data_IF_483212953319
#
_entry.id   IF_483212953319
#
_cell.length_a   1.000
_cell.length_b   1.000
_cell.length_c   1.000
_cell.angle_alpha   90.00
_cell.angle_beta   90.00
_cell.angle_gamma   90.00
#
_symmetry.space_group_name_H-M   'P 1'
#
loop_
_entity.id
_entity.type
_entity.pdbx_description
1 polymer ?
#
# COMPACT_ATOMS: atom_id res chain seq x y z
N UNK A 1 -65.25 1.96 10.88
CA UNK A 1 -64.17 2.00 10.93
C UNK A 1 -63.10 0.68 10.66
N UNK A 2 -62.18 0.62 9.26
CA UNK A 2 -61.98 0.21 8.84
C UNK A 2 -60.60 0.90 7.77
N UNK A 3 -59.86 2.01 7.84
CA UNK A 3 -59.38 2.31 7.18
C UNK A 3 -58.04 3.23 7.48
N UNK A 4 -57.58 2.60 9.08
CA UNK A 4 -56.38 2.63 9.42
C UNK A 4 -55.00 1.98 9.51
N UNK A 5 -55.36 0.68 9.13
CA UNK A 5 -54.22 -0.25 9.31
C UNK A 5 -53.37 -0.72 8.30
N UNK A 6 -54.24 -0.25 6.84
CA UNK A 6 -53.09 -0.46 5.31
C UNK A 6 -52.43 0.88 5.26
N UNK A 7 -52.22 1.38 5.66
CA UNK A 7 -51.59 2.66 5.70
C UNK A 7 -49.67 2.31 6.18
N UNK A 8 -50.14 1.81 7.43
CA UNK A 8 -49.04 1.32 8.12
C UNK A 8 -48.03 -0.20 7.43
N UNK A 9 -48.53 -1.08 7.13
CA UNK A 9 -47.90 -2.12 6.49
C UNK A 9 -47.01 -1.13 5.24
N UNK A 10 -47.74 -0.42 4.85
CA UNK A 10 -46.84 0.05 3.16
C UNK A 10 -45.72 0.67 3.42
N UNK A 11 -46.00 1.33 4.69
CA UNK A 11 -44.80 2.39 5.24
C UNK A 11 -43.93 1.39 5.77
N UNK A 12 -44.07 0.37 6.43
CA UNK A 12 -43.19 -0.34 7.29
C UNK A 12 -42.37 -1.38 6.30
N UNK A 13 -43.11 -2.14 5.04
CA UNK A 13 -42.28 -2.67 3.89
C UNK A 13 -41.58 -1.34 3.07
N UNK A 14 -42.34 -0.35 3.06
CA UNK A 14 -41.18 0.52 2.02
C UNK A 14 -39.83 1.17 2.89
N UNK A 15 -39.62 0.92 3.92
CA UNK A 15 -38.81 0.92 5.12
C UNK A 15 -37.87 -0.49 5.25
N UNK A 16 -38.42 -1.36 5.49
CA UNK A 16 -37.59 -2.63 5.28
C UNK A 16 -37.16 -2.77 3.83
N UNK A 17 -37.65 -2.68 2.48
CA UNK A 17 -37.28 -2.84 1.52
C UNK A 17 -36.01 -2.08 0.81
N UNK A 18 -35.93 -0.26 1.90
CA UNK A 18 -35.19 0.13 1.25
C UNK A 18 -33.54 -0.10 1.82
N UNK A 19 -33.70 -1.11 2.80
CA UNK A 19 -32.94 -1.31 3.70
C UNK A 19 -31.45 -2.73 2.92
N UNK A 20 -32.57 -2.91 2.19
CA UNK A 20 -32.05 -4.27 0.84
C UNK A 20 -31.38 -3.83 0.20
N UNK A 21 -31.21 -2.94 -0.96
CA UNK A 21 -31.39 -2.20 -2.13
C UNK A 21 -29.89 -1.25 -1.75
N UNK A 22 -29.00 -1.39 -0.36
CA UNK A 22 -28.08 -0.70 -1.01
C UNK A 22 -26.38 -1.68 -0.49
N UNK A 23 -25.72 -1.29 -1.57
CA UNK A 23 -24.22 -2.08 -1.63
C UNK A 23 -23.65 -1.76 -0.26
N UNK A 24 -22.92 -2.88 0.04
CA UNK A 24 -21.73 -2.99 1.24
C UNK A 24 -20.66 -1.69 1.45
N UNK A 25 -20.60 -1.08 0.26
CA UNK A 25 -19.66 0.09 0.49
C UNK A 25 -20.75 1.61 0.42
N UNK A 26 -22.19 1.67 -0.32
CA UNK A 26 -22.85 2.56 -0.01
C UNK A 26 -23.58 2.02 2.04
N UNK A 27 -23.70 1.53 2.28
CA UNK A 27 -23.76 1.29 4.06
C UNK A 27 -22.63 1.89 4.56
N UNK A 28 -21.30 1.42 4.09
CA UNK A 28 -20.50 1.62 4.92
C UNK A 28 -20.08 2.99 4.50
N UNK A 29 -20.04 4.07 3.72
CA UNK A 29 -20.00 5.24 3.16
C UNK A 29 -21.02 6.04 4.03
N UNK A 30 -22.39 5.74 4.23
CA UNK A 30 -23.62 6.08 5.05
C UNK A 30 -23.17 6.26 6.63
N UNK A 31 -22.51 5.10 6.99
CA UNK A 31 -21.71 5.09 8.44
C UNK A 31 -20.48 6.09 8.45
N UNK A 32 -19.98 6.07 7.77
CA UNK A 32 -18.67 7.28 7.53
C UNK A 32 -18.89 8.24 7.60
N UNK A 33 -20.20 9.23 7.04
CA UNK A 33 -20.51 10.53 6.29
C UNK A 33 -21.42 10.68 8.45
N UNK A 34 -21.88 9.68 8.63
CA UNK A 34 -23.01 9.64 9.98
C UNK A 34 -21.89 9.97 10.91
N UNK A 35 -20.66 9.23 11.00
CA UNK A 35 -19.95 9.44 12.53
C UNK A 35 -18.72 10.48 12.35
N UNK A 36 -18.27 11.27 10.93
CA UNK A 36 -17.79 12.58 11.00
C UNK A 36 -18.47 13.33 11.15
N UNK A 37 -20.00 13.68 10.93
CA UNK A 37 -20.56 14.90 11.26
C UNK A 37 -21.40 14.92 13.00
N UNK A 38 -20.55 13.90 13.54
CA UNK A 38 -20.69 13.95 15.31
C UNK A 38 -19.45 13.85 15.75
N UNK A 39 -18.74 14.17 15.05
CA UNK A 39 -17.06 14.52 15.49
C UNK A 39 -16.48 13.44 16.50
N UNK A 40 -16.81 11.64 15.85
CA UNK A 40 -16.59 10.74 16.48
C UNK A 40 -15.47 9.74 15.84
N UNK A 41 -13.79 9.70 16.67
CA UNK A 41 -12.88 9.59 16.22
C UNK A 41 -13.46 7.77 16.20
N UNK A 42 -13.21 7.33 14.97
CA UNK A 42 -13.35 5.82 14.89
C UNK A 42 -12.13 5.20 15.45
N UNK A 43 -12.60 4.53 16.20
CA UNK A 43 -11.61 2.93 16.55
C UNK A 43 -10.74 3.13 15.72
N UNK A 44 -9.57 2.84 15.76
CA UNK A 44 -8.60 2.69 14.63
C UNK A 44 -8.57 1.64 13.92
N UNK A 45 -9.33 0.26 14.33
CA UNK A 45 -9.08 -0.65 14.23
C UNK A 45 -10.36 -1.10 13.28
N UNK A 46 -11.87 -0.68 13.26
CA UNK A 46 -13.08 -1.16 12.82
C UNK A 46 -12.62 -0.86 11.14
N UNK A 47 -12.17 -0.12 10.67
CA UNK A 47 -11.61 -0.36 9.53
C UNK A 47 -10.28 -0.92 8.63
N UNK A 48 -10.05 -2.07 9.31
CA UNK A 48 -8.76 -2.60 8.55
C UNK A 48 -8.94 -4.48 9.34
N UNK A 49 -8.52 -5.06 8.63
CA UNK A 49 -8.22 -6.04 8.94
C UNK A 49 -7.39 -7.14 9.13
N UNK A 50 -6.55 -6.89 10.02
CA UNK A 50 -4.99 -7.82 10.56
C UNK A 50 -4.36 -6.39 9.60
N UNK A 51 -4.74 -5.09 9.75
CA UNK A 51 -3.29 -4.44 9.17
C UNK A 51 -3.49 -4.04 7.68
N UNK A 52 -4.84 -4.84 7.13
CA UNK A 52 -5.00 -4.42 5.80
C UNK A 52 -5.97 -3.31 5.76
N UNK A 53 -6.33 -2.20 4.46
CA UNK A 53 -7.84 -1.69 4.25
C UNK A 53 -8.61 -2.81 3.78
N UNK A 54 -9.90 -2.81 3.90
CA UNK A 54 -10.74 -3.47 3.71
C UNK A 54 -11.34 -3.01 2.27
N UNK A 55 -11.03 -4.16 1.56
CA UNK A 55 -11.33 -4.19 0.24
C UNK A 55 -12.97 -3.41 0.00
N UNK A 56 -13.58 -2.62 1.01
CA UNK A 56 -15.11 -2.30 0.87
C UNK A 56 -14.40 -0.55 0.79
N UNK A 57 -13.80 -0.27 1.38
CA UNK A 57 -12.95 0.76 1.33
C UNK A 57 -12.38 1.40 -0.07
N UNK A 58 -11.58 0.22 -0.68
CA UNK A 58 -11.45 1.11 -1.91
C UNK A 58 -12.28 0.84 -2.69
N UNK A 59 -12.98 -0.37 -2.48
CA UNK A 59 -14.27 0.00 -3.52
C UNK A 59 -15.18 1.77 -3.69
N UNK A 60 -15.09 2.05 -2.09
CA UNK A 60 -15.72 3.31 -2.04
C UNK A 60 -15.19 4.26 -3.16
N UNK A 61 -13.89 4.40 -2.96
CA UNK A 61 -13.13 5.28 -3.91
C UNK A 61 -13.77 5.31 -5.35
N UNK A 62 -13.92 3.94 -5.85
CA UNK A 62 -14.16 3.83 -7.60
C UNK A 62 -15.69 3.57 -7.46
N UNK A 63 -16.57 3.92 -6.82
CA UNK A 63 -18.04 3.54 -6.64
C UNK A 63 -18.72 4.86 -7.49
N UNK A 64 -19.72 4.64 -8.59
CA UNK A 64 -20.04 5.44 -9.36
C UNK A 64 -21.29 6.23 -8.69
N UNK A 65 -22.16 6.01 -7.52
CA UNK A 65 -22.86 6.35 -6.87
C UNK A 65 -22.66 7.08 -5.06
N UNK A 66 -21.45 6.77 -4.94
CA UNK A 66 -20.92 7.51 -3.59
C UNK A 66 -20.10 8.96 -3.88
N UNK A 67 -20.23 10.15 -3.31
CA UNK A 67 -20.06 11.50 -3.40
C UNK A 67 -18.98 11.46 -3.30
N UNK A 68 -18.20 12.88 -4.02
CA UNK A 68 -16.64 12.98 -3.81
C UNK A 68 -16.43 13.24 -2.83
N UNK A 69 -16.67 13.94 -1.69
CA UNK A 69 -16.58 14.13 -0.56
C UNK A 69 -16.44 12.54 0.27
N UNK A 70 -17.00 11.87 0.69
CA UNK A 70 -16.94 10.44 1.10
C UNK A 70 -15.52 10.03 0.47
N UNK A 71 -15.56 9.82 -0.49
CA UNK A 71 -14.49 9.31 -1.00
C UNK A 71 -13.01 9.56 -0.29
N UNK A 72 -12.79 11.07 -0.65
CA UNK A 72 -11.61 11.74 -0.14
C UNK A 72 -11.60 11.71 1.47
N UNK A 73 -12.73 11.54 2.23
CA UNK A 73 -12.64 11.19 3.77
C UNK A 73 -12.02 9.72 3.57
N UNK A 74 -12.57 8.80 2.93
CA UNK A 74 -12.09 7.23 2.94
C UNK A 74 -10.78 7.44 2.79
N UNK A 75 -10.26 7.81 1.79
CA UNK A 75 -8.80 8.33 0.96
C UNK A 75 -7.94 8.59 2.93
N UNK A 76 -8.11 9.68 2.98
CA UNK A 76 -7.71 10.60 4.62
C UNK A 76 -7.15 9.72 5.26
N UNK A 77 -8.63 8.33 5.79
CA UNK A 77 -8.50 7.75 6.33
C UNK A 77 -7.51 6.77 6.47
N UNK A 78 -7.25 6.18 4.93
CA UNK A 78 -6.33 4.85 4.81
C UNK A 78 -5.20 5.78 4.62
N UNK A 79 -4.61 6.77 4.28
CA UNK A 79 -3.49 7.08 3.98
C UNK A 79 -3.05 7.89 5.14
N UNK A 80 -3.61 8.30 6.11
CA UNK A 80 -3.36 8.50 7.89
C UNK A 80 -2.73 7.47 8.27
N UNK A 81 -2.68 5.84 7.62
CA UNK A 81 -2.27 4.64 8.65
C UNK A 81 -1.28 4.20 7.40
N UNK A 82 -2.04 4.03 5.88
CA UNK A 82 -0.95 3.71 5.07
C UNK A 82 -0.11 4.72 4.63
N UNK A 83 0.85 5.04 4.74
CA UNK A 83 1.47 6.08 4.19
C UNK A 83 1.84 5.44 2.47
N UNK A 84 1.07 6.21 1.51
CA UNK A 84 1.81 5.92 0.28
C UNK A 84 0.00 5.66 -0.43
N UNK A 85 0.43 5.27 -1.69
CA UNK A 85 -1.03 4.56 -2.72
C UNK A 85 -0.73 3.79 -3.38
N UNK A 86 0.04 3.10 -2.87
CA UNK A 86 0.08 1.57 -3.54
C UNK A 86 -0.77 0.10 -3.39
N UNK A 87 -1.42 0.36 -2.46
CA UNK A 87 -2.64 -0.21 -2.09
C UNK A 87 -4.01 0.32 -3.23
N UNK A 88 -3.94 1.11 -3.67
CA UNK A 88 -4.98 1.63 -4.83
C UNK A 88 -4.97 1.04 -5.81
N UNK A 89 -5.63 0.24 -7.21
CA UNK A 89 -5.70 -0.21 -8.24
C UNK A 89 -5.09 1.37 -9.30
N UNK A 90 -4.92 0.85 -10.02
CA UNK A 90 -4.77 2.09 -11.58
C UNK A 90 -6.39 2.71 -11.55
N UNK A 91 -7.51 2.23 -11.53
CA UNK A 91 -8.95 2.85 -11.85
C UNK A 91 -9.06 3.61 -10.48
N UNK A 92 -8.77 2.95 -9.26
CA UNK A 92 -8.43 3.93 -8.14
C UNK A 92 -8.28 5.41 -7.78
N UNK A 93 -6.41 4.61 -8.16
CA UNK A 93 -5.44 6.35 -8.69
C UNK A 93 -6.08 7.19 -9.36
N UNK A 94 -6.83 6.81 -10.35
CA UNK A 94 -7.47 7.48 -11.52
C UNK A 94 -9.00 8.08 -10.88
N UNK A 95 -10.02 7.81 -10.32
CA UNK A 95 -10.07 8.23 -9.52
C UNK A 95 -10.11 9.52 -8.46
N UNK A 96 -9.21 9.09 -7.74
CA UNK A 96 -8.98 9.79 -6.66
C UNK A 96 -8.00 11.35 -7.59
N UNK A 97 -7.01 10.95 -8.75
CA UNK A 97 -6.47 11.96 -9.56
C UNK A 97 -7.87 12.82 -9.94
N UNK A 98 -9.06 12.76 -10.40
CA UNK A 98 -10.06 13.40 -10.70
C UNK A 98 -10.69 14.41 -9.50
N UNK A 99 -10.94 13.20 -8.79
CA UNK A 99 -11.29 14.07 -7.00
C UNK A 99 -10.66 15.01 -6.82
N UNK A 100 -9.42 14.79 -6.45
CA UNK A 100 -8.39 15.84 -6.28
C UNK A 100 -8.11 17.06 -7.37
N UNK A 101 -8.11 16.73 -8.14
CA UNK A 101 -8.15 17.74 -9.50
C UNK A 101 -9.71 18.82 -9.41
N UNK A 102 -10.77 18.37 -9.05
CA UNK A 102 -12.12 19.30 -9.03
C UNK A 102 -12.03 19.79 -7.44
N UNK A 103 -11.19 19.05 -6.52
CA UNK A 103 -10.90 19.97 -5.23
C UNK A 103 -10.10 21.06 -5.54
N UNK A 104 -9.12 21.15 -6.42
CA UNK A 104 -8.04 22.09 -6.39
C UNK A 104 -8.65 22.91 -7.74
N UNK A 105 -9.51 22.89 -8.40
CA UNK A 105 -10.26 23.84 -9.07
C UNK A 105 -11.52 24.11 -8.38
N UNK A 106 -12.06 24.09 -7.50
CA UNK A 106 -13.41 24.19 -6.91
C UNK A 106 -12.20 25.72 -5.40
N UNK A 107 -11.54 25.17 -5.05
CA UNK A 107 -10.73 26.23 -4.33
C UNK A 107 -11.28 27.75 -4.48
N UNK A 108 -11.00 28.36 -5.76
CA UNK A 108 -11.34 29.16 -6.42
C UNK A 108 -12.63 29.78 -6.21
N UNK A 109 -13.52 28.92 -6.21
CA UNK A 109 -15.14 29.62 -5.72
C UNK A 109 -15.36 29.28 -4.39
N UNK A 110 -14.75 28.65 -3.78
CA UNK A 110 -15.13 28.23 -2.70
C UNK A 110 -14.38 27.87 -1.32
N UNK A 111 -13.11 29.07 -1.06
CA UNK A 111 -12.37 28.98 -0.40
C UNK A 111 -12.42 28.91 0.72
N UNK A 112 -13.45 28.62 1.78
CA UNK A 112 -14.03 28.07 2.92
C UNK A 112 -15.05 26.74 3.06
N UNK A 113 -15.04 26.69 1.99
CA UNK A 113 -15.82 24.83 1.34
C UNK A 113 -15.11 24.34 0.61
N UNK A 114 -13.55 24.09 1.07
CA UNK A 114 -12.68 23.20 0.45
C UNK A 114 -12.93 21.96 1.12
N UNK A 115 -13.82 21.14 0.63
CA UNK A 115 -14.37 19.83 0.99
C UNK A 115 -13.52 19.29 2.57
N UNK A 116 -13.93 19.76 3.14
CA UNK A 116 -13.46 19.07 4.62
C UNK A 116 -12.31 19.90 5.23
N UNK A 117 -11.67 20.79 6.21
CA UNK A 117 -10.87 20.92 6.41
C UNK A 117 -9.27 20.61 6.32
N UNK A 118 -9.18 20.79 5.15
CA UNK A 118 -7.85 20.12 4.61
C UNK A 118 -6.90 21.60 4.33
N UNK A 119 -6.00 22.23 4.59
CA UNK A 119 -4.91 22.87 4.36
C UNK A 119 -4.56 22.46 2.96
N UNK A 120 -5.19 23.14 1.62
CA UNK A 120 -4.69 23.03 0.27
C UNK A 120 -3.15 23.40 -0.26
N UNK A 121 -2.69 23.61 0.62
CA UNK A 121 -1.22 24.80 0.91
C UNK A 121 -0.17 23.74 1.60
N UNK A 122 -0.83 23.15 2.60
CA UNK A 122 0.56 22.82 3.38
C UNK A 122 1.42 21.65 2.08
N UNK A 123 2.18 21.97 1.38
CA UNK A 123 3.53 21.21 0.64
C UNK A 123 4.37 20.02 1.86
N UNK A 124 3.89 18.88 1.70
CA UNK A 124 4.79 18.14 2.26
C UNK A 124 3.48 17.22 3.35
N UNK A 125 2.42 18.01 4.05
CA UNK A 125 2.12 17.37 4.88
C UNK A 125 1.22 16.03 3.99
N UNK A 126 1.64 14.85 4.65
CA UNK A 126 0.56 13.88 4.11
C UNK A 126 -1.19 14.14 4.43
N UNK A 127 -1.43 13.24 3.29
CA UNK A 127 -2.66 13.99 2.90
C UNK A 127 -3.39 15.04 2.32
N UNK A 128 -2.38 16.10 2.17
CA UNK A 128 -3.16 17.27 1.22
C UNK A 128 -3.21 16.88 -0.26
N UNK A 129 -4.25 17.55 -1.21
CA UNK A 129 -4.46 17.38 -2.49
C UNK A 129 -3.20 17.48 -3.08
N UNK A 130 -2.22 17.98 -3.01
CA UNK A 130 -0.96 18.45 -3.99
C UNK A 130 0.05 17.50 -3.69
N UNK A 131 0.19 17.22 -2.19
CA UNK A 131 1.16 15.46 -1.57
C UNK A 131 0.46 14.27 -2.34
N UNK A 132 -0.92 14.05 -2.22
CA UNK A 132 -1.56 12.93 -2.75
C UNK A 132 -1.12 12.92 -4.50
N UNK A 133 -1.66 13.87 -5.22
CA UNK A 133 -1.21 14.17 -6.29
C UNK A 133 -0.11 13.70 -7.11
N UNK A 134 1.12 14.26 -6.43
CA UNK A 134 2.14 13.73 -6.57
C UNK A 134 2.59 12.41 -5.93
N UNK A 135 2.18 11.38 -4.82
CA UNK A 135 2.27 10.38 -4.80
C UNK A 135 1.22 9.35 -5.75
N UNK A 136 -0.05 9.74 -6.10
CA UNK A 136 -0.77 9.10 -7.48
C UNK A 136 0.01 9.02 -9.01
N UNK A 137 1.29 10.18 -8.52
CA UNK A 137 2.55 9.98 -9.87
C UNK A 137 1.95 10.24 -11.27
N UNK A 138 2.12 9.22 -12.38
CA UNK A 138 2.23 9.83 -13.76
C UNK A 138 0.51 9.68 -13.99
N UNK A 139 -0.26 8.56 -13.41
CA UNK A 139 -1.80 8.08 -13.28
C UNK A 139 -2.86 9.63 -13.37
N UNK A 140 -1.82 11.07 -12.46
CA UNK A 140 -2.92 11.89 -11.72
C UNK A 140 -2.34 12.97 -13.49
N UNK A 141 -1.14 12.86 -13.98
CA UNK A 141 -1.27 13.98 -15.34
C UNK A 141 -2.34 14.32 -16.23
N UNK A 142 -3.32 13.14 -16.69
CA UNK A 142 -4.25 13.35 -17.73
C UNK A 142 -5.31 14.42 -17.03
N UNK A 143 -5.73 13.92 -15.65
CA UNK A 143 -6.38 14.96 -14.88
C UNK A 143 -5.94 16.19 -14.53
N UNK A 144 -4.13 16.46 -14.24
CA UNK A 144 -3.55 17.70 -13.78
C UNK A 144 -4.21 18.48 -15.23
N UNK A 145 -3.66 17.96 -16.35
CA UNK A 145 -3.95 19.04 -17.89
C UNK A 145 -4.68 19.79 -17.77
N UNK A 146 -6.09 18.99 -17.45
CA UNK A 146 -6.94 20.00 -17.49
C UNK A 146 -7.25 21.59 -16.65
N UNK A 147 -6.36 21.20 -15.72
CA UNK A 147 -6.11 22.70 -15.14
C UNK A 147 -5.52 23.82 -15.32
N UNK A 148 -4.53 23.58 -16.79
CA UNK A 148 -3.55 24.05 -17.12
C UNK A 148 -4.39 25.29 -17.69
N UNK A 149 -5.73 25.61 -18.03
CA UNK A 149 -6.39 26.12 -18.83
C UNK A 149 -7.17 26.67 -17.90
N UNK A 150 -7.02 26.69 -16.30
CA UNK A 150 -7.89 27.47 -15.25
C UNK A 150 -6.95 28.54 -15.52
N UNK A 151 -7.48 30.03 -15.47
CA UNK A 151 -6.72 30.97 -15.20
C UNK A 151 -7.17 31.53 -14.03
N UNK A 152 -8.05 30.92 -12.72
CA UNK A 152 -8.88 31.37 -11.53
C UNK A 152 -7.25 31.28 -10.40
N UNK A 153 -7.22 32.44 -10.02
CA UNK A 153 -6.62 32.75 -8.71
C UNK A 153 -7.32 32.36 -7.44
N UNK A 154 -6.72 31.46 -6.25
CA UNK A 154 -6.99 31.70 -4.97
C UNK A 154 -6.15 32.23 -3.87
N UNK A 155 -6.41 32.39 -2.63
CA UNK A 155 -6.19 32.93 -1.95
C UNK A 155 -5.20 31.34 -0.81
N UNK A 156 -4.03 31.60 -0.49
CA UNK A 156 -3.15 30.50 0.27
C UNK A 156 -2.98 30.84 1.91
N UNK A 157 -3.24 30.56 2.63
CA UNK A 157 -3.43 30.70 4.33
C UNK A 157 -1.84 30.03 4.03
N UNK A 158 -0.92 30.10 4.37
CA UNK A 158 0.22 29.95 4.94
C UNK A 158 0.10 30.01 6.78
N UNK A 159 -0.43 29.12 7.36
CA UNK A 159 -0.54 29.31 9.15
C UNK A 159 -0.21 30.99 9.44
N UNK A 160 -1.29 31.37 10.50
CA UNK A 160 -1.82 32.28 11.18
C UNK A 160 -0.66 33.66 11.39
N UNK A 161 0.13 33.51 10.63
CA UNK A 161 1.73 34.79 10.81
C UNK A 161 2.25 35.19 9.25
N UNK A 162 1.75 34.10 8.33
CA UNK A 162 1.91 34.86 6.81
C UNK A 162 0.65 35.47 5.93
N UNK A 163 1.12 36.72 5.73
CA UNK A 163 0.56 37.28 4.62
C UNK A 163 -0.30 36.10 3.27
N UNK A 164 -1.80 36.18 3.04
CA UNK A 164 -2.38 35.37 1.68
C UNK A 164 -1.11 35.66 0.66
N UNK A 165 -0.99 34.18 0.23
CA UNK A 165 -0.72 34.63 -1.27
C UNK A 165 -1.40 34.00 -2.54
N UNK A 166 -1.68 35.07 -3.34
CA UNK A 166 -2.48 34.60 -4.34
C UNK A 166 -1.54 33.73 -5.34
N UNK A 167 -2.20 32.19 -5.49
CA UNK A 167 -1.85 31.16 -6.81
C UNK A 167 -2.47 31.37 -7.97
N UNK A 168 -2.31 30.75 -9.11
CA UNK A 168 -3.08 30.24 -9.89
C UNK A 168 -3.28 28.95 -9.82
N UNK A 169 -4.52 28.36 -10.20
CA UNK A 169 -4.92 27.30 -9.73
C UNK A 169 -3.99 26.45 -11.45
N UNK A 170 -3.51 27.32 -12.53
CA UNK A 170 -2.63 26.58 -13.71
C UNK A 170 -1.50 26.51 -13.09
N UNK A 171 -0.76 27.53 -12.28
CA UNK A 171 0.03 27.94 -12.26
C UNK A 171 0.93 26.64 -10.88
N UNK A 172 -0.02 26.39 -9.77
CA UNK A 172 -0.31 24.59 -9.39
C UNK A 172 0.01 23.40 -10.05
N UNK A 173 -0.72 23.66 -11.08
CA UNK A 173 -0.92 22.32 -11.92
C UNK A 173 -0.04 22.13 -12.23
N UNK A 174 0.37 23.30 -13.31
CA UNK A 174 1.78 23.17 -13.91
C UNK A 174 3.35 22.53 -13.16
N UNK A 175 3.47 23.38 -11.53
CA UNK A 175 4.10 22.71 -10.64
C UNK A 175 4.03 21.29 -9.84
N UNK A 176 2.76 21.00 -10.17
CA UNK A 176 2.95 19.31 -9.92
C UNK A 176 3.12 18.52 -10.94
N UNK A 177 2.82 19.05 -12.08
CA UNK A 177 3.10 18.29 -13.24
C UNK A 177 4.74 17.91 -13.40
N UNK A 178 5.14 18.87 -13.49
CA UNK A 178 6.89 19.26 -13.51
C UNK A 178 7.34 18.55 -12.61
N UNK A 179 6.84 18.36 -11.50
CA UNK A 179 7.16 17.33 -10.23
C UNK A 179 6.89 16.47 -10.41
N UNK A 180 6.30 15.72 -11.02
CA UNK A 180 5.85 14.26 -10.90
C UNK A 180 6.66 14.02 -12.42
N UNK A 181 6.73 14.75 -13.32
CA UNK A 181 7.99 14.03 -14.41
C UNK A 181 9.52 14.75 -14.56
N UNK A 182 10.03 15.47 -13.11
CA UNK A 182 11.32 15.61 -12.53
C UNK A 182 11.91 16.22 -13.56
N UNK A 183 10.52 17.37 -14.22
CA UNK A 183 10.84 18.35 -15.52
C UNK A 183 11.55 19.78 -14.08
N UNK A 184 12.48 20.42 -13.98
CA UNK A 184 12.72 21.59 -13.69
C UNK A 184 12.12 23.06 -14.07
N UNK A 185 11.09 23.50 -13.11
CA UNK A 185 10.18 24.81 -13.53
C UNK A 185 10.12 25.13 -12.14
N UNK A 186 10.31 26.78 -12.72
CA UNK A 186 10.82 27.86 -11.91
C UNK A 186 9.88 29.32 -12.11
N UNK A 187 8.09 28.88 -11.73
CA UNK A 187 7.28 29.84 -11.86
C UNK A 187 7.31 31.24 -10.72
N UNK A 188 8.04 30.78 -9.55
CA UNK A 188 7.88 31.87 -8.45
C UNK A 188 9.12 33.16 -9.02
N UNK A 189 10.21 32.58 -9.76
CA UNK A 189 10.94 34.00 -10.19
C UNK A 189 9.94 35.35 -11.14
N UNK A 190 9.08 35.14 -11.23
CA UNK A 190 8.66 35.60 -12.76
C UNK A 190 7.51 36.24 -12.12
N UNK A 191 7.37 37.16 -11.77
CA UNK A 191 5.68 38.60 -10.86
C UNK A 191 5.21 38.45 -12.17
N UNK A 192 5.51 38.61 -13.46
CA UNK A 192 4.73 38.73 -15.11
C UNK A 192 4.13 37.19 -15.08
N UNK A 193 2.93 37.35 -14.73
CA UNK A 193 1.14 36.32 -15.32
C UNK A 193 2.06 35.84 -16.61
N UNK A 194 2.06 36.46 -18.34
CA UNK A 194 2.71 35.98 -19.38
C UNK A 194 3.65 35.37 -19.80
N UNK A 195 4.94 35.72 -18.83
CA UNK A 195 5.94 34.88 -18.96
C UNK A 195 5.91 33.35 -18.21
N UNK A 196 5.12 33.27 -17.05
CA UNK A 196 4.75 32.03 -16.28
C UNK A 196 3.93 31.26 -17.74
N UNK A 197 2.94 31.83 -18.06
CA UNK A 197 1.80 30.96 -19.21
C UNK A 197 2.73 31.05 -20.23
N UNK A 198 3.77 31.51 -20.66
CA UNK A 198 5.07 31.11 -21.75
C UNK A 198 5.46 29.73 -21.34
N UNK A 199 6.20 29.22 -20.13
CA UNK A 199 6.23 28.46 -19.24
C UNK A 199 5.79 27.20 -19.45
N UNK A 200 4.06 27.60 -18.97
CA UNK A 200 3.15 26.35 -19.15
C UNK A 200 2.60 25.89 -19.80
N UNK A 201 2.72 26.78 -21.68
CA UNK A 201 2.19 26.01 -22.58
C UNK A 201 3.45 25.55 -23.05
N UNK A 202 4.91 25.28 -22.64
CA UNK A 202 6.00 24.68 -23.08
C UNK A 202 5.95 23.53 -22.45
N UNK A 203 6.04 23.60 -20.95
CA UNK A 203 5.25 22.35 -19.95
C UNK A 203 4.42 21.60 -20.81
N UNK A 204 2.81 22.10 -21.04
CA UNK A 204 1.95 21.42 -21.95
C UNK A 204 2.40 20.85 -23.14
N UNK A 205 3.50 21.35 -23.97
CA UNK A 205 3.78 20.93 -24.97
C UNK A 205 4.42 19.68 -25.12
N UNK A 206 5.75 19.64 -24.01
CA UNK A 206 6.58 18.98 -23.80
C UNK A 206 5.68 17.43 -23.19
N UNK A 207 4.66 17.91 -22.15
CA UNK A 207 4.35 16.63 -21.54
C UNK A 207 3.02 15.97 -22.84
N UNK A 208 2.93 16.43 -23.81
CA UNK A 208 1.63 16.04 -24.47
C UNK A 208 2.28 15.33 -25.89
N UNK A 209 3.71 15.92 -26.03
CA UNK A 209 4.66 14.96 -27.12
C UNK A 209 4.76 13.48 -26.40
N UNK A 210 4.67 13.20 -24.95
CA UNK A 210 5.21 12.13 -24.39
C UNK A 210 3.71 11.52 -24.86
N UNK A 211 3.61 10.39 -25.30
CA UNK A 211 2.30 9.50 -25.60
C UNK A 211 1.99 8.89 -23.42
N UNK A 212 1.35 9.13 -22.93
CA UNK A 212 0.61 8.74 -21.69
C UNK A 212 0.61 7.31 -21.12
N UNK A 213 1.28 6.79 -21.38
CA UNK A 213 1.38 5.33 -21.27
C UNK A 213 1.61 5.24 -19.61
N UNK A 214 0.05 4.51 -18.81
CA UNK A 214 0.31 3.79 -17.65
C UNK A 214 1.81 3.05 -17.39
N UNK A 215 3.05 3.28 -16.36
CA UNK A 215 3.56 2.39 -16.09
C UNK A 215 3.67 1.08 -16.30
N UNK A 216 4.42 -0.16 -16.96
CA UNK A 216 4.18 -1.08 -16.95
C UNK A 216 4.15 -2.04 -15.15
N UNK A 217 4.93 -0.97 -14.66
CA UNK A 217 5.05 -1.67 -12.87
C UNK A 217 3.71 -1.61 -12.38
N UNK A 218 3.06 -0.81 -12.68
CA UNK A 218 1.82 -0.38 -12.28
C UNK A 218 0.61 -1.34 -12.73
N UNK A 219 0.73 -1.53 -14.02
CA UNK A 219 -0.53 -2.56 -14.51
C UNK A 219 -0.29 -3.95 -14.05
N UNK A 220 1.28 -3.92 -13.37
CA UNK A 220 1.71 -5.56 -12.77
C UNK A 220 1.39 -5.48 -11.51
N UNK A 221 1.62 -4.68 -10.85
CA UNK A 221 1.17 -4.89 -9.45
C UNK A 221 -0.16 -4.88 -9.66
N UNK A 222 -0.99 -4.46 -10.03
CA UNK A 222 -2.40 -4.46 -10.19
C UNK A 222 -2.59 -5.66 -10.46
N UNK A 223 -2.34 -6.13 -11.36
CA UNK A 223 -2.53 -7.49 -12.16
C UNK A 223 -2.86 -8.98 -10.96
N UNK A 224 -1.30 -8.60 -10.64
CA UNK A 224 -0.94 -9.39 -8.85
C UNK A 224 -2.21 -9.48 -7.83
N UNK A 225 -1.94 -8.04 -7.63
CA UNK A 225 -3.42 -7.75 -6.81
C UNK A 225 -5.15 -8.57 -7.23
N UNK A 226 -5.23 -8.22 -8.21
CA UNK A 226 -6.32 -8.55 -8.90
C UNK A 226 -6.85 -10.19 -9.31
N UNK A 227 -5.36 -11.02 -9.27
CA UNK A 227 -5.70 -12.35 -9.34
C UNK A 227 -5.25 -12.98 -8.20
N UNK A 228 -5.55 -12.38 -6.64
CA UNK A 228 -5.77 -12.62 -5.70
C UNK A 228 -4.26 -13.12 -5.06
N UNK A 229 -3.69 -12.86 -3.92
CA UNK A 229 -3.03 -12.73 -3.17
C UNK A 229 -2.74 -14.76 -2.90
N UNK A 230 -3.94 -15.36 -2.73
CA UNK A 230 -4.07 -16.55 -2.44
C UNK A 230 -4.98 -17.92 -3.69
N UNK A 231 -4.51 -17.33 -5.17
CA UNK A 231 -4.57 -18.19 -6.24
C UNK A 231 -3.42 -18.65 -6.84
N UNK A 232 -2.83 -19.52 -6.52
CA UNK A 232 -1.73 -20.38 -7.69
C UNK A 232 -1.88 -19.83 -8.72
N UNK A 233 -0.71 -18.89 -9.49
CA UNK A 233 -1.08 -18.52 -10.64
C UNK A 233 -0.72 -19.67 -11.85
N UNK A 234 -1.49 -19.70 -12.97
CA UNK A 234 -1.47 -20.43 -14.06
C UNK A 234 0.32 -20.61 -14.72
N UNK A 235 1.20 -21.80 -14.58
CA UNK A 235 2.31 -21.56 -15.27
C UNK A 235 2.59 -21.17 -16.67
N UNK A 236 1.82 -20.94 -17.45
CA UNK A 236 1.87 -20.08 -18.71
C UNK A 236 1.49 -18.75 -18.13
N UNK A 237 1.05 -18.38 -17.38
CA UNK A 237 0.95 -16.77 -17.01
C UNK A 237 2.35 -16.34 -16.22
N UNK A 238 2.75 -17.23 -15.63
CA UNK A 238 4.22 -17.19 -14.97
C UNK A 238 5.23 -17.03 -15.86
N UNK A 239 5.13 -17.54 -16.66
CA UNK A 239 6.14 -17.92 -18.00
C UNK A 239 5.96 -16.63 -18.65
N UNK A 240 4.89 -15.52 -18.79
CA UNK A 240 4.51 -14.68 -20.34
C UNK A 240 5.11 -13.61 -19.14
N UNK A 241 4.94 -13.49 -17.61
CA UNK A 241 5.28 -12.29 -16.73
C UNK A 241 6.95 -12.40 -16.17
N UNK A 242 7.24 -13.37 -16.82
CA UNK A 242 8.91 -13.70 -16.63
C UNK A 242 9.38 -13.58 -17.57
N UNK A 243 9.07 -13.37 -19.01
CA UNK A 243 9.36 -13.79 -20.61
C UNK A 243 9.69 -11.86 -21.07
N UNK A 244 8.52 -11.62 -20.18
CA UNK A 244 8.54 -9.87 -21.15
C UNK A 244 8.39 -8.60 -20.12
N UNK A 245 8.31 -8.98 -18.69
CA UNK A 245 8.03 -8.44 -17.40
C UNK A 245 9.59 -8.65 -16.04
N UNK A 246 10.55 -8.93 -16.63
CA UNK A 246 11.67 -8.98 -15.30
C UNK A 246 12.27 -8.29 -14.44
N UNK A 247 12.61 -7.15 -15.80
CA UNK A 247 13.12 -6.52 -15.46
C UNK A 247 12.13 -5.55 -14.46
N UNK A 248 10.68 -5.20 -14.33
CA UNK A 248 9.58 -4.48 -13.61
C UNK A 248 9.81 -5.50 -12.73
N UNK A 249 9.23 -6.63 -12.93
CA UNK A 249 9.20 -7.83 -11.61
C UNK A 249 10.12 -7.72 -10.19
N UNK A 250 11.49 -7.36 -10.65
CA UNK A 250 13.03 -6.87 -10.12
C UNK A 250 12.78 -5.45 -9.28
N UNK A 251 12.01 -4.70 -10.26
CA UNK A 251 11.96 -3.25 -9.59
C UNK A 251 10.69 -3.30 -8.50
N UNK A 252 9.80 -4.11 -8.52
CA UNK A 252 8.44 -4.29 -7.51
C UNK A 252 9.37 -4.60 -6.53
N UNK A 253 10.21 -5.25 -6.42
CA UNK A 253 10.65 -5.79 -5.01
C UNK A 253 11.61 -4.98 -4.58
N UNK A 254 12.40 -3.77 -4.83
CA UNK A 254 13.16 -2.75 -4.38
C UNK A 254 12.13 -1.69 -4.14
N UNK A 255 11.60 -1.07 -5.08
CA UNK A 255 10.18 -0.46 -4.89
C UNK A 255 9.61 0.16 -3.55
N UNK A 256 10.14 1.54 -3.00
CA UNK A 256 9.07 1.76 -1.70
C UNK A 256 7.58 1.54 -1.54
N UNK A 257 7.34 1.75 -0.90
CA UNK A 257 6.00 1.78 -0.28
C UNK A 257 4.88 0.53 -0.90
N UNK A 258 5.37 -0.21 -1.84
CA UNK A 258 5.08 -1.35 -2.64
C UNK A 258 4.48 -2.09 -0.96
N UNK A 259 3.34 -2.75 -1.14
CA UNK A 259 3.07 -3.79 -0.60
C UNK A 259 3.59 -4.94 -0.35
N UNK A 260 4.32 -5.25 1.10
CA UNK A 260 5.38 -6.52 1.07
C UNK A 260 4.69 -7.74 0.38
N UNK A 261 3.20 -8.06 0.56
CA UNK A 261 2.75 -8.90 -0.03
C UNK A 261 2.89 -9.43 -1.67
N UNK A 262 3.01 -8.17 -1.98
CA UNK A 262 2.50 -7.88 -3.91
C UNK A 262 4.59 -8.26 -4.18
N UNK A 263 5.26 -8.05 -3.38
CA UNK A 263 7.11 -8.12 -3.77
C UNK A 263 7.34 -9.61 -3.19
N UNK A 264 6.67 -10.44 -2.10
CA UNK A 264 6.89 -11.53 -1.66
C UNK A 264 5.82 -12.64 -2.94
N UNK A 265 4.82 -12.05 -3.62
CA UNK A 265 4.17 -12.81 -4.63
C UNK A 265 5.54 -12.60 -5.72
N UNK A 266 5.69 -11.30 -5.69
CA UNK A 266 6.91 -11.09 -7.33
C UNK A 266 8.03 -12.41 -6.77
N UNK A 267 8.87 -11.90 -5.98
CA UNK A 267 9.40 -13.30 -5.99
C UNK A 267 9.37 -14.37 -6.27
N UNK A 268 8.05 -14.88 -5.96
CA UNK A 268 7.56 -15.68 -5.78
C UNK A 268 7.32 -16.65 -7.31
N UNK A 269 6.83 -15.64 -8.30
CA UNK A 269 6.87 -15.35 -10.11
C UNK A 269 8.53 -15.97 -10.51
N UNK A 270 9.14 -15.17 -10.08
CA UNK A 270 11.18 -15.42 -9.76
C UNK A 270 11.24 -16.35 -9.89
N UNK A 271 11.14 -16.91 -8.92
CA UNK A 271 11.51 -18.17 -7.72
C UNK A 271 11.29 -19.62 -9.00
N UNK A 272 9.91 -19.46 -9.38
CA UNK A 272 9.48 -20.20 -10.16
C UNK A 272 10.19 -20.76 -11.42
N UNK A 273 10.85 -19.69 -11.80
CA UNK A 273 12.14 -19.57 -13.18
C UNK A 273 12.97 -19.84 -13.06
N UNK A 274 14.09 -18.46 -12.02
CA UNK A 274 14.89 -18.54 -11.36
C UNK A 274 15.09 -19.03 -9.93
N UNK A 275 15.66 -20.39 -9.88
CA UNK A 275 15.47 -21.22 -8.42
C UNK A 275 16.90 -20.24 -7.49
N UNK A 276 17.39 -19.62 -8.18
CA UNK A 276 18.70 -19.07 -7.67
C UNK A 276 18.74 -17.82 -7.42
N UNK A 277 19.48 -16.91 -7.08
CA UNK A 277 19.34 -15.27 -7.11
C UNK A 277 20.40 -14.78 -8.16
N UNK A 278 20.97 -15.31 -8.89
CA UNK A 278 21.71 -14.79 -9.79
C UNK A 278 21.56 -13.32 -10.74
N UNK A 279 20.24 -12.92 -10.62
CA UNK A 279 19.03 -12.33 -11.21
C UNK A 279 18.89 -11.11 -10.58
N UNK A 280 19.74 -11.15 -9.41
CA UNK A 280 19.27 -9.99 -7.96
C UNK A 280 20.71 -9.45 -8.25
N UNK A 281 20.54 -7.89 -8.03
CA UNK A 281 22.00 -7.45 -7.57
C UNK A 281 21.90 -7.57 -6.35
N UNK A 282 22.81 -7.00 -5.59
CA UNK A 282 23.16 -6.61 -3.88
C UNK A 282 22.01 -6.03 -3.36
N UNK A 283 21.04 -4.82 -3.73
CA UNK A 283 20.54 -4.18 -3.36
C UNK A 283 19.29 -4.98 -3.24
N UNK A 284 18.64 -5.62 -4.20
CA UNK A 284 17.68 -6.33 -4.47
C UNK A 284 17.75 -7.42 -3.63
N UNK A 285 18.80 -8.28 -3.45
CA UNK A 285 18.86 -9.07 -2.41
C UNK A 285 19.18 -8.74 -0.36
N UNK A 286 19.41 -7.61 -0.41
CA UNK A 286 19.12 -6.69 0.76
C UNK A 286 17.69 -6.53 0.82
N UNK A 287 17.08 -6.09 -0.10
CA UNK A 287 15.29 -5.72 0.16
C UNK A 287 14.94 -7.24 0.25
N UNK A 288 14.98 -8.05 -0.92
CA UNK A 288 14.48 -9.74 -0.16
C UNK A 288 14.78 -10.52 1.12
N UNK A 289 16.12 -9.61 1.92
CA UNK A 289 16.62 -10.52 3.30
C UNK A 289 15.60 -9.71 4.00
N UNK A 290 15.07 -8.17 4.33
CA UNK A 290 14.48 -7.57 4.90
C UNK A 290 12.83 -8.28 4.95
N UNK A 291 12.65 -8.65 3.59
CA UNK A 291 10.64 -8.91 3.15
C UNK A 291 10.85 -10.23 3.78
N UNK A 292 11.84 -11.02 3.71
CA UNK A 292 11.15 -12.28 4.02
C UNK A 292 11.63 -12.71 6.06
N UNK A 293 12.40 -11.84 6.44
CA UNK A 293 12.66 -11.96 8.01
C UNK A 293 11.25 -10.96 8.31
N UNK A 294 10.47 -9.97 7.69
CA UNK A 294 9.23 -9.67 7.93
C UNK A 294 8.19 -10.36 7.80
N UNK A 295 8.31 -11.42 6.65
CA UNK A 295 7.25 -12.45 6.36
C UNK A 295 7.13 -13.43 7.50
N UNK A 296 8.60 -14.20 7.74
CA UNK A 296 8.54 -14.78 8.62
C UNK A 296 7.32 -14.19 10.33
N UNK A 297 7.87 -13.30 10.80
CA UNK A 297 7.79 -12.47 11.51
C UNK A 297 6.26 -12.44 11.83
N UNK A 298 5.62 -11.90 10.57
CA UNK A 298 4.33 -11.37 10.26
C UNK A 298 3.45 -13.10 10.45
N UNK A 299 4.00 -14.18 10.22
CA UNK A 299 3.55 -15.53 9.62
C UNK A 299 2.57 -15.68 11.23
N UNK A 300 2.89 -15.32 12.15
CA UNK A 300 2.14 -15.57 13.07
C UNK A 300 1.72 -14.78 14.07
N UNK A 301 1.86 -12.88 13.43
CA UNK A 301 1.01 -12.02 13.95
C UNK A 301 -0.71 -12.00 12.91
N UNK A 302 -0.42 -12.42 11.55
CA UNK A 302 -1.34 -12.01 10.87
C UNK A 302 -1.20 -13.81 10.06
N UNK A 303 -1.62 -14.53 10.34
CA UNK A 303 -1.86 -15.73 9.51
C UNK A 303 -2.10 -16.18 8.42
N UNK A 304 -2.73 -15.13 7.85
CA UNK A 304 -3.44 -14.91 6.53
C UNK A 304 -2.48 -14.02 5.61
N UNK A 305 -0.85 -13.57 6.31
CA UNK A 305 -0.38 -12.67 5.43
C UNK A 305 0.44 -13.13 4.42
N UNK A 306 1.27 -14.21 4.39
CA UNK A 306 2.50 -14.92 3.46
C UNK A 306 2.64 -16.08 4.49
N UNK A 307 2.09 -16.81 3.48
CA UNK A 307 2.19 -18.72 3.72
C UNK A 307 2.09 -19.03 5.40
N UNK A 308 1.42 -19.36 6.10
CA UNK A 308 0.61 -19.34 7.00
C UNK A 308 1.72 -20.87 7.42
N UNK A 309 1.71 -22.09 6.76
CA UNK A 309 1.95 -23.19 6.91
C UNK A 309 3.67 -23.23 6.97
N UNK A 310 4.02 -23.82 8.13
CA UNK A 310 5.30 -23.70 8.88
C UNK A 310 6.31 -25.05 7.84
N UNK A 311 5.76 -25.73 6.97
CA UNK A 311 6.42 -26.51 6.07
C UNK A 311 7.44 -25.62 5.11
N UNK A 312 6.32 -24.27 5.18
CA UNK A 312 7.10 -23.45 3.88
C UNK A 312 8.05 -23.00 4.21
N UNK A 313 8.42 -22.89 5.54
CA UNK A 313 9.80 -22.11 6.14
C UNK A 313 10.69 -23.55 6.29
N UNK A 314 10.41 -23.89 7.49
CA UNK A 314 11.47 -25.26 7.70
C UNK A 314 10.73 -26.31 8.50
N UNK A 315 10.89 -27.64 8.53
CA UNK A 315 10.32 -28.87 9.25
C UNK A 315 11.60 -28.59 10.31
N UNK A 316 11.02 -28.08 11.29
CA UNK A 316 12.30 -28.01 12.35
C UNK A 316 12.60 -29.37 12.66
N UNK A 317 10.94 -30.01 13.38
CA UNK A 317 11.08 -31.04 13.88
C UNK A 317 11.92 -32.18 13.06
N UNK A 318 12.27 -32.18 11.86
CA UNK A 318 13.10 -32.98 11.03
C UNK A 318 13.85 -32.47 10.52
N UNK A 319 14.49 -31.38 11.55
CA UNK A 319 15.80 -31.01 11.00
C UNK A 319 15.79 -30.58 9.70
N UNK A 320 14.57 -30.43 8.91
CA UNK A 320 15.04 -29.90 6.91
C UNK A 320 14.54 -28.88 7.03
N UNK A 321 14.83 -28.39 5.62
CA UNK A 321 14.72 -26.83 5.40
C UNK A 321 12.92 -27.25 4.54
N UNK A 322 12.32 -26.22 4.62
CA UNK A 322 11.25 -25.71 3.92
C UNK A 322 11.29 -25.92 3.02
N UNK A 323 9.90 -25.79 2.11
CA UNK A 323 10.06 -25.36 0.76
C UNK A 323 11.12 -23.85 0.58
N UNK A 324 9.75 -23.17 -0.58
CA UNK A 324 10.12 -22.02 -1.32
C UNK A 324 10.93 -20.92 -0.29
N UNK A 325 9.70 -20.73 0.97
CA UNK A 325 10.56 -19.34 1.56
C UNK A 325 11.92 -19.48 2.22
N UNK A 326 11.64 -21.17 2.90
CA UNK A 326 13.05 -21.72 3.57
C UNK A 326 13.88 -21.81 2.81
N UNK A 327 13.80 -22.59 1.62
CA UNK A 327 15.08 -22.28 0.13
C UNK A 327 15.42 -20.86 -0.17
N UNK A 328 14.71 -19.93 -0.30
CA UNK A 328 15.12 -17.98 -0.43
C UNK A 328 15.97 -17.82 0.81
N UNK A 329 15.25 -18.19 2.11
CA UNK A 329 16.25 -17.64 3.21
C UNK A 329 17.21 -17.97 2.98
N UNK A 330 17.71 -19.58 2.79
CA UNK A 330 19.14 -20.11 2.82
C UNK A 330 19.51 -19.87 1.66
N UNK A 331 19.53 -19.20 0.69
CA UNK A 331 20.15 -18.73 -0.12
C UNK A 331 20.79 -17.30 0.01
N UNK A 332 20.46 -16.52 0.68
CA UNK A 332 20.26 -15.02 0.81
C UNK A 332 21.62 -15.11 1.87
N UNK A 333 22.17 -16.58 2.60
CA UNK A 333 23.07 -16.48 2.93
C UNK A 333 23.37 -15.42 4.58
N UNK A 334 25.05 -14.89 4.43
CA UNK A 334 25.24 -14.08 5.32
C UNK A 334 23.88 -12.86 5.18
N UNK A 335 23.38 -12.71 4.00
CA UNK A 335 22.60 -11.47 4.20
C UNK A 335 21.12 -11.19 4.67
N UNK A 336 20.85 -12.20 5.31
CA UNK A 336 19.47 -12.22 6.26
C UNK A 336 19.58 -12.26 7.45
N UNK A 337 20.78 -13.01 8.05
CA UNK A 337 21.45 -13.32 9.37
C UNK A 337 21.23 -11.94 10.19
N UNK A 338 21.58 -10.54 10.03
CA UNK A 338 21.37 -9.30 10.92
C UNK A 338 19.92 -9.29 10.89
N UNK A 339 18.92 -9.08 9.85
CA UNK A 339 17.64 -9.44 9.76
C UNK A 339 16.97 -10.43 10.26
N UNK A 340 16.76 -11.48 10.60
CA UNK A 340 16.58 -12.66 11.27
C UNK A 340 17.51 -12.64 12.73
N UNK A 341 18.24 -11.69 13.15
CA UNK A 341 18.83 -11.72 14.49
C UNK A 341 17.80 -11.16 15.65
N UNK A 342 17.12 -9.80 14.48
CA UNK A 342 15.70 -9.19 15.39
C UNK A 342 14.97 -10.07 15.95
N UNK A 343 14.82 -11.23 15.22
CA UNK A 343 13.96 -11.75 15.83
C UNK A 343 13.48 -12.87 16.85
N UNK A 344 15.27 -13.21 17.20
CA UNK A 344 15.50 -14.07 18.25
C UNK A 344 14.81 -14.03 19.63
N UNK A 345 14.39 -12.75 19.67
CA UNK A 345 13.28 -12.20 20.99
C UNK A 345 11.97 -12.54 20.89
N UNK A 346 11.86 -12.91 19.46
CA UNK A 346 9.74 -12.79 18.75
C UNK A 346 9.92 -14.14 19.67
N UNK A 347 8.38 -13.97 20.59
CA UNK A 347 8.11 -15.46 21.17
C UNK A 347 6.89 -15.75 20.68
N UNK A 348 5.97 -14.96 19.44
CA UNK A 348 5.06 -15.60 18.55
C UNK A 348 5.00 -17.10 18.47
N UNK A 349 4.15 -17.57 19.07
CA UNK A 349 3.71 -19.30 18.54
C UNK A 349 3.21 -19.11 16.94
N UNK A 350 4.06 -19.57 16.02
CA UNK A 350 3.32 -20.11 14.74
C UNK A 350 2.50 -21.32 14.87
N UNK A 351 1.52 -20.91 14.44
CA UNK A 351 0.17 -22.41 14.55
C UNK A 351 0.71 -23.12 12.95
N UNK A 352 1.20 -24.27 12.79
CA UNK A 352 1.14 -25.18 12.26
C UNK A 352 0.52 -26.40 12.77
N UNK A 353 -0.57 -26.68 11.35
CA UNK A 353 -1.56 -27.82 11.79
C UNK A 353 -0.40 -29.15 12.09
N UNK A 354 0.30 -29.49 11.70
CA UNK A 354 1.22 -30.50 11.91
C UNK A 354 2.27 -30.96 12.74
N UNK A 355 2.85 -29.53 13.49
CA UNK A 355 3.61 -29.61 14.34
C UNK A 355 2.97 -29.27 15.53
N UNK A 356 1.61 -29.10 16.19
CA UNK A 356 0.52 -28.93 17.54
C UNK A 356 1.69 -29.37 18.49
N UNK A 357 2.63 -30.23 19.15
CA UNK A 357 3.17 -30.46 19.86
C UNK A 357 4.15 -29.96 19.94
N UNK A 358 4.79 -29.04 19.57
CA UNK A 358 6.34 -28.42 19.57
C UNK A 358 6.28 -26.75 20.08
N UNK A 359 4.83 -26.41 19.75
CA UNK A 359 4.84 -24.85 19.50
C UNK A 359 5.83 -24.30 19.39
N UNK A 360 6.07 -24.50 18.34
CA UNK A 360 7.56 -23.65 17.74
C UNK A 360 7.10 -21.72 17.62
N UNK A 361 7.97 -21.52 17.79
CA UNK A 361 7.98 -19.63 17.85
C UNK A 361 8.62 -19.20 16.71
N UNK A 362 8.69 -17.83 16.32
CA UNK A 362 9.03 -17.26 15.55
C UNK A 362 10.91 -17.08 15.69
N UNK A 363 11.69 -16.86 16.59
CA UNK A 363 12.69 -17.32 17.23
C UNK A 363 13.19 -18.60 16.91
N UNK A 364 12.51 -19.34 17.16
CA UNK A 364 12.50 -21.09 16.54
C UNK A 364 13.17 -21.08 15.43
N UNK A 365 12.34 -20.67 14.63
CA UNK A 365 12.83 -20.30 13.06
C UNK A 365 14.02 -19.47 13.02
N UNK A 366 14.23 -18.45 13.79
CA UNK A 366 14.63 -17.13 13.37
C UNK A 366 16.72 -18.29 13.19
N UNK A 367 16.54 -18.55 14.27
CA UNK A 367 17.66 -19.69 15.16
C UNK A 367 18.06 -20.37 14.15
N UNK A 368 17.02 -21.42 13.79
CA UNK A 368 16.96 -22.69 12.49
C UNK A 368 17.85 -22.23 11.82
N UNK A 369 16.83 -21.32 11.09
CA UNK A 369 18.37 -20.63 9.89
C UNK A 369 19.23 -20.01 9.84
N UNK A 370 19.61 -19.03 10.89
CA UNK A 370 21.00 -18.26 10.84
C UNK A 370 22.09 -19.45 11.53
N UNK A 371 21.19 -20.57 12.38
CA UNK A 371 22.70 -22.04 12.68
C UNK A 371 23.02 -22.74 11.22
N UNK A 372 21.79 -22.99 10.54
CA UNK A 372 22.49 -23.41 9.21
C UNK A 372 23.28 -22.53 8.42
N UNK A 373 23.01 -21.30 8.23
CA UNK A 373 23.63 -20.74 7.08
C UNK A 373 25.23 -20.56 7.94
N UNK A 374 25.39 -20.14 9.24
CA UNK A 374 26.61 -19.99 10.09
C UNK A 374 27.32 -20.97 9.97
N UNK A 375 26.73 -22.30 9.75
CA UNK A 375 27.06 -24.09 10.21
C UNK A 375 26.81 -23.87 11.35
N UNK A 376 26.66 -23.48 12.53
CA UNK A 376 26.58 -23.72 13.93
C UNK A 376 25.78 -24.74 14.23
N UNK A 377 26.16 -25.67 15.00
CA UNK A 377 25.19 -26.70 15.71
C UNK A 377 23.82 -26.50 16.55
N UNK A 378 22.79 -26.47 16.31
CA UNK A 378 21.84 -26.06 16.70
C UNK A 378 21.02 -27.18 16.71
N UNK A 379 20.74 -27.92 17.70
CA UNK A 379 20.09 -29.41 17.83
C UNK A 379 18.36 -28.71 18.14
N UNK A 380 17.30 -27.68 17.57
CA UNK A 380 16.40 -27.49 17.97
C UNK A 380 15.26 -28.53 17.92
N UNK A 381 15.47 -29.65 16.75
CA UNK A 381 14.58 -30.62 16.99
C UNK A 381 14.72 -32.04 17.75
N UNK A 382 15.44 -31.83 18.73
CA UNK A 382 15.65 -32.90 19.76
C UNK A 382 14.73 -32.39 21.39
N UNK A 383 14.45 -30.67 21.33
CA UNK A 383 13.95 -30.05 22.43
C UNK A 383 12.18 -29.59 22.03
N UNK A 384 11.16 -30.69 22.23
CA UNK A 384 9.75 -30.53 22.38
C UNK A 384 9.52 -28.93 23.56
N UNK A 385 10.15 -28.88 24.42
CA UNK A 385 10.13 -27.68 25.44
C UNK A 385 10.38 -26.66 24.96
N UNK A 386 9.35 -25.42 24.49
CA UNK A 386 10.45 -23.97 24.77
C UNK A 386 11.80 -23.68 25.40
N UNK A 387 12.01 -24.33 26.78
CA UNK A 387 12.80 -23.89 27.68
C UNK A 387 14.28 -24.17 27.38
N UNK A 388 14.25 -25.61 26.79
CA UNK A 388 15.97 -26.12 26.01
C UNK A 388 15.90 -25.49 24.79
N UNK A 389 14.97 -24.99 23.89
CA UNK A 389 15.56 -24.07 22.62
C UNK A 389 15.74 -22.67 23.23
N UNK A 390 14.89 -22.24 24.33
CA UNK A 390 15.97 -20.83 24.75
C UNK A 390 17.21 -20.85 25.22
N UNK A 391 17.47 -21.29 26.28
CA UNK A 391 18.89 -21.58 26.53
C UNK A 391 20.01 -21.90 25.29
N UNK A 392 19.59 -22.68 24.52
CA UNK A 392 19.84 -22.50 23.03
C UNK A 392 20.49 -21.70 22.05
N UNK A 393 19.40 -20.81 22.22
CA UNK A 393 19.12 -19.44 21.38
C UNK A 393 19.78 -18.96 21.87
N UNK A 394 20.25 -18.52 23.64
CA UNK A 394 20.91 -17.64 24.22
C UNK A 394 22.17 -17.91 23.63
N UNK A 395 22.49 -19.22 23.88
CA UNK A 395 23.77 -19.54 23.37
C UNK A 395 24.47 -19.13 21.57
N UNK A 396 23.55 -19.17 21.18
CA UNK A 396 23.30 -18.74 19.60
C UNK A 396 23.64 -16.96 19.82
N UNK A 397 22.88 -16.72 20.20
CA UNK A 397 23.18 -14.93 20.63
C UNK A 397 24.51 -14.31 20.61
N UNK A 398 24.86 -14.94 21.96
CA UNK A 398 26.79 -15.26 22.25
C UNK A 398 27.82 -15.24 21.22
N UNK A 399 27.07 -16.66 20.75
CA UNK A 399 27.95 -16.43 19.38
C UNK A 399 28.48 -15.66 18.02
N UNK A 400 26.81 -15.05 17.51
CA UNK A 400 26.94 -13.80 16.90
C UNK A 400 27.16 -12.29 17.35
N UNK A 401 27.57 -12.21 18.32
CA UNK A 401 28.14 -10.87 18.96
C UNK A 401 29.67 -11.34 19.11
N UNK A 402 30.71 -12.24 18.83
CA UNK A 402 31.71 -12.29 18.70
C UNK A 402 31.87 -12.07 17.03
#
# INVERSE_FOLDING_TARGET
>A
MRCRIWIWSCLFQLFILNTYAQSPEERLAKYIINREARNFQFPADSFWRDYQVRPELIQIITHPNISDSVKLVVDRLISARLHGINYYSVKAKQSLAHMYVKAIALACNNPTQSIIDTNIVRYGEPGTPNYRLIQIGEIAIPALLSLLENRCIFNTYANDLFAAHKLRVRDQAALLIARIKNIPLTLNKYKSPVKRDRLIENLKKRVLQEPYTIPTKDLLIDFIKKKGLKQHLPSKVKDSLWSHHRTELIEIITTPNIDDRIKLRVDWILFYRQRDLSIFNLATKKALARLYAKALRKSCYAPDWFYYSNAFWAYITFNELGRMPGHRIMQLGDLIVPELALLLDDNCFKFGRRDRRYYLRIKDFAAFFIARIKKISLPLHKHITPQKRDELIENLKKELDK
#
